data_IF_426674783790
#
_entry.id   IF_426674783790
#
_cell.length_a   1.000
_cell.length_b   1.000
_cell.length_c   1.000
_cell.angle_alpha   90.00
_cell.angle_beta   90.00
_cell.angle_gamma   90.00
#
_symmetry.space_group_name_H-M   'P 1'
#
loop_
_entity.id
_entity.type
_entity.pdbx_description
1 polymer ?
#
# COMPACT_ATOMS: atom_id res chain seq x y z
N UNK A 1 53.64 0.12 -0.09
CA UNK A 1 52.72 0.64 -0.58
C UNK A 1 51.30 1.23 0.31
N UNK A 2 51.79 2.06 0.39
CA UNK A 2 50.15 2.17 1.20
C UNK A 2 48.64 1.85 0.57
N UNK A 3 48.07 1.42 1.26
CA UNK A 3 46.47 0.95 1.07
C UNK A 3 45.61 2.62 1.25
N UNK A 4 45.07 3.27 -0.04
CA UNK A 4 44.39 3.87 -0.12
C UNK A 4 43.05 3.39 0.34
N UNK A 5 42.41 3.75 1.49
CA UNK A 5 40.74 3.76 0.97
C UNK A 5 40.39 4.73 1.04
N UNK A 6 39.42 4.61 -0.64
CA UNK A 6 38.67 5.38 -1.21
C UNK A 6 37.30 5.39 -0.36
N UNK A 7 37.02 6.78 0.20
CA UNK A 7 35.92 7.16 1.09
C UNK A 7 34.59 6.72 -0.01
N UNK A 8 33.97 5.89 0.32
CA UNK A 8 32.83 5.45 -0.35
C UNK A 8 31.55 6.47 0.23
N UNK A 9 30.97 7.70 -0.18
CA UNK A 9 29.98 8.29 0.56
C UNK A 9 28.89 7.94 0.71
N UNK A 10 28.82 6.99 1.94
CA UNK A 10 27.23 6.97 2.59
C UNK A 10 26.61 7.54 1.33
N UNK A 11 25.46 7.00 0.95
CA UNK A 11 23.86 7.71 0.92
C UNK A 11 23.38 7.88 2.09
N UNK A 12 23.33 8.98 3.04
CA UNK A 12 22.38 8.70 4.23
C UNK A 12 21.21 9.52 3.61
N UNK A 13 20.31 8.48 3.33
CA UNK A 13 18.36 8.93 3.70
C UNK A 13 18.32 8.96 5.09
N UNK A 14 17.03 9.97 5.25
CA UNK A 14 16.86 10.24 6.69
C UNK A 14 16.19 9.38 7.05
N UNK A 15 16.03 8.64 8.19
CA UNK A 15 15.59 7.50 8.75
C UNK A 15 14.53 8.14 9.36
N UNK A 16 12.79 8.11 8.58
CA UNK A 16 11.52 8.74 8.89
C UNK A 16 10.51 7.71 9.71
N UNK A 17 9.68 7.97 10.49
CA UNK A 17 9.01 7.34 11.32
C UNK A 17 7.94 6.52 9.73
N UNK A 18 8.02 7.05 9.00
CA UNK A 18 7.08 5.88 7.84
C UNK A 18 7.90 4.65 7.26
N UNK A 19 9.10 4.00 7.98
CA UNK A 19 9.62 2.84 8.17
C UNK A 19 9.55 2.23 9.48
N UNK A 20 8.67 2.83 10.31
CA UNK A 20 8.10 2.20 11.17
C UNK A 20 6.51 1.95 11.25
N UNK A 21 6.20 1.02 9.75
CA UNK A 21 4.96 1.15 9.26
C UNK A 21 3.98 -0.44 10.44
N UNK A 22 2.85 -0.17 10.58
CA UNK A 22 2.05 -1.93 10.88
C UNK A 22 0.74 -1.70 9.93
N UNK A 23 0.66 -3.17 9.61
CA UNK A 23 -1.06 -3.49 9.14
C UNK A 23 -1.85 -3.91 9.56
N UNK A 24 -2.85 -2.94 9.21
CA UNK A 24 -4.38 -3.21 10.57
C UNK A 24 -5.25 -3.96 8.87
N UNK A 25 -5.28 -5.72 9.67
CA UNK A 25 -6.52 -6.31 8.79
C UNK A 25 -7.48 -5.92 9.06
N UNK A 26 -8.47 -5.07 8.28
CA UNK A 26 -10.17 -4.91 9.16
C UNK A 26 -11.14 -5.58 9.53
N UNK A 27 -10.80 -6.65 9.14
CA UNK A 27 -11.94 -7.47 9.50
C UNK A 27 -11.63 -8.45 11.08
N UNK A 28 -10.38 -8.99 11.37
CA UNK A 28 -9.49 -9.33 12.37
C UNK A 28 -9.31 -8.09 13.57
N UNK A 29 -9.23 -6.87 13.47
CA UNK A 29 -8.59 -5.58 13.82
C UNK A 29 -10.07 -4.97 14.55
N UNK A 30 -11.14 -5.44 14.25
CA UNK A 30 -12.36 -4.66 15.39
C UNK A 30 -12.52 -4.86 16.69
N UNK A 31 -11.13 -4.95 17.30
CA UNK A 31 -10.97 -4.71 18.70
C UNK A 31 -10.23 -3.60 18.76
N UNK A 32 -9.70 -3.30 17.77
CA UNK A 32 -9.14 -1.43 18.14
C UNK A 32 -10.07 -0.55 18.07
N UNK A 33 -10.00 0.44 18.87
CA UNK A 33 -10.32 1.64 19.23
C UNK A 33 -10.06 2.84 19.69
N UNK A 34 -10.55 3.88 19.55
CA UNK A 34 -10.05 4.96 19.65
C UNK A 34 -9.44 5.28 21.03
N UNK A 35 -8.62 5.66 21.56
CA UNK A 35 -8.25 5.71 23.34
C UNK A 35 -8.22 4.13 23.52
N UNK A 36 -8.22 2.95 23.08
CA UNK A 36 -8.12 2.10 24.20
C UNK A 36 -6.70 1.44 24.66
N UNK A 37 -6.18 0.42 24.85
CA UNK A 37 -4.79 0.59 25.67
C UNK A 37 -3.71 0.23 24.25
N UNK A 38 -4.64 -1.04 22.96
CA UNK A 38 -3.53 -1.44 22.17
C UNK A 38 -3.38 -0.81 21.81
N UNK A 39 -4.39 0.64 20.93
CA UNK A 39 -3.91 1.74 20.28
C UNK A 39 -2.94 2.24 21.01
N UNK A 40 -3.16 3.03 22.18
CA UNK A 40 -1.90 3.62 22.79
C UNK A 40 -0.47 2.95 22.52
N UNK A 41 -0.86 1.70 22.65
CA UNK A 41 0.62 0.82 23.03
C UNK A 41 1.10 1.12 21.50
N UNK A 42 0.70 1.08 20.40
CA UNK A 42 1.06 1.23 19.02
C UNK A 42 2.08 2.02 18.61
N UNK A 43 1.69 3.60 19.22
CA UNK A 43 2.25 4.39 19.28
C UNK A 43 3.47 4.82 20.61
N UNK A 44 2.65 4.70 21.93
CA UNK A 44 3.96 5.16 22.81
C UNK A 44 4.83 4.44 22.92
N UNK A 45 4.48 2.65 23.16
CA UNK A 45 5.15 1.61 23.75
C UNK A 45 5.96 1.23 22.19
N UNK A 46 5.79 0.91 21.33
CA UNK A 46 6.20 0.66 19.90
C UNK A 46 6.67 1.09 19.04
N UNK A 47 5.72 2.86 18.73
CA UNK A 47 6.33 3.59 17.91
C UNK A 47 6.11 3.11 16.40
N UNK A 48 4.97 3.49 16.00
CA UNK A 48 4.12 2.71 15.02
C UNK A 48 3.83 4.44 14.53
N UNK A 49 4.64 4.60 13.73
CA UNK A 49 4.37 6.11 12.76
C UNK A 49 3.77 5.72 11.60
N UNK A 50 2.75 4.34 10.82
CA UNK A 50 2.28 4.45 9.91
C UNK A 50 1.22 3.21 9.72
N UNK A 51 -0.51 3.32 9.85
CA UNK A 51 -0.64 2.41 9.86
C UNK A 51 -1.63 1.74 7.93
N UNK A 52 -1.37 0.83 7.82
CA UNK A 52 -1.82 0.14 6.09
C UNK A 52 -3.51 -0.89 6.69
N UNK A 53 -4.48 0.08 6.07
CA UNK A 53 -5.79 -0.07 6.31
C UNK A 53 -6.20 -0.59 4.56
N UNK A 54 -7.30 -0.84 4.42
CA UNK A 54 -7.84 -2.24 4.74
C UNK A 54 -6.97 -3.36 5.66
N UNK A 55 -5.76 -3.64 4.89
CA UNK A 55 -5.26 -4.27 4.70
C UNK A 55 -5.13 -5.79 4.14
N UNK A 56 -4.23 -6.76 3.83
CA UNK A 56 -3.80 -8.08 3.46
C UNK A 56 -5.09 -8.38 2.07
N UNK A 57 -5.30 -9.63 2.09
CA UNK A 57 -6.05 -10.31 0.83
C UNK A 57 -7.81 -10.18 1.29
N UNK A 58 -7.94 -9.51 2.42
CA UNK A 58 -9.26 -9.55 2.73
C UNK A 58 -9.67 -8.33 1.94
N UNK A 59 -8.46 -7.12 1.64
CA UNK A 59 -9.42 -5.56 0.96
C UNK A 59 -10.00 -6.42 -0.13
N UNK A 60 -8.75 -7.21 -1.06
CA UNK A 60 -9.51 -7.36 -2.10
C UNK A 60 -10.98 -7.87 -1.95
N UNK A 61 -11.28 -9.15 -0.99
CA UNK A 61 -12.13 -9.87 -1.25
C UNK A 61 -13.90 -9.24 -0.49
N UNK A 62 -13.60 -8.13 0.70
CA UNK A 62 -14.56 -7.76 1.36
C UNK A 62 -14.76 -6.53 1.60
N UNK A 63 -14.13 -5.93 1.20
CA UNK A 63 -13.95 -4.03 1.80
C UNK A 63 -14.46 -3.74 0.31
N UNK A 64 -15.61 -2.67 0.74
CA UNK A 64 -16.73 -1.95 0.33
C UNK A 64 -16.37 -0.64 -0.18
N UNK A 65 -15.40 -0.16 -1.03
CA UNK A 65 -15.39 1.13 -1.39
C UNK A 65 -16.94 1.97 -1.49
N UNK A 66 -17.57 1.71 -1.48
CA UNK A 66 -19.17 2.16 -1.83
C UNK A 66 -19.44 2.48 -0.51
N UNK A 67 -19.08 1.47 0.56
CA UNK A 67 -19.95 1.82 1.66
C UNK A 67 -18.15 1.89 3.03
N UNK A 68 -17.56 2.37 2.65
CA UNK A 68 -15.98 2.20 3.55
C UNK A 68 -16.35 2.05 5.12
N UNK A 69 -17.28 2.74 5.31
CA UNK A 69 -17.65 2.59 6.84
C UNK A 69 -18.55 1.82 7.72
N UNK A 70 -18.70 0.42 6.63
CA UNK A 70 -19.62 -0.20 6.97
C UNK A 70 -18.72 -0.85 7.99
N UNK A 71 -20.05 -1.39 9.47
CA UNK A 71 -19.54 -2.47 10.42
C UNK A 71 -19.37 -3.64 10.60
N UNK A 72 -20.16 -4.06 9.39
CA UNK A 72 -19.92 -5.88 8.65
C UNK A 72 -19.25 -5.94 7.17
N UNK A 73 -18.96 -7.14 6.64
CA UNK A 73 -18.25 -7.78 5.55
C UNK A 73 -18.81 -9.35 5.46
N UNK A 74 -19.27 -9.74 4.29
CA UNK A 74 -19.24 -10.63 4.24
C UNK A 74 -18.59 -11.75 5.01
N UNK A 75 -19.25 -12.74 6.26
CA UNK A 75 -18.85 -13.60 7.05
C UNK A 75 -18.32 -12.97 8.19
N UNK A 76 -17.90 -11.69 7.74
CA UNK A 76 -17.24 -11.00 9.52
C UNK A 76 -18.43 -9.76 9.99
N UNK A 77 -19.22 -10.07 11.33
CA UNK A 77 -19.85 -8.96 11.93
C UNK A 77 -19.48 -8.28 12.29
N UNK A 78 -18.71 -7.90 12.41
CA UNK A 78 -17.68 -6.87 13.30
C UNK A 78 -16.61 -6.68 12.92
N UNK A 79 -16.46 -5.58 12.05
CA UNK A 79 -14.87 -5.04 10.90
C UNK A 79 -15.00 -3.30 11.52
N UNK A 80 -13.33 -3.32 11.91
CA UNK A 80 -13.08 -1.97 11.62
C UNK A 80 -13.48 -1.11 10.29
N UNK A 81 -14.54 -0.02 10.97
CA UNK A 81 -14.47 0.85 10.02
C UNK A 81 -13.41 2.01 9.33
N UNK A 82 -13.55 2.83 8.21
CA UNK A 82 -12.48 3.78 7.73
C UNK A 82 -12.53 4.90 8.65
N UNK A 83 -13.83 5.55 9.28
CA UNK A 83 -14.17 6.30 10.11
C UNK A 83 -13.44 5.73 11.57
N UNK A 84 -13.72 4.94 11.78
CA UNK A 84 -12.78 4.74 13.20
C UNK A 84 -11.36 4.38 13.14
N UNK A 85 -11.03 3.90 12.08
CA UNK A 85 -9.54 3.72 11.69
C UNK A 85 -8.62 5.19 11.66
N UNK A 86 -9.70 6.16 11.35
CA UNK A 86 -9.08 7.78 11.10
C UNK A 86 -9.22 7.97 12.68
N UNK A 87 -10.11 7.85 13.18
CA UNK A 87 -10.52 8.27 14.44
C UNK A 87 -8.69 7.44 15.60
N UNK A 88 -8.68 6.50 15.09
CA UNK A 88 -7.68 5.87 15.72
C UNK A 88 -6.16 6.72 15.33
N UNK A 89 -6.13 6.99 13.96
CA UNK A 89 -4.75 7.71 13.56
C UNK A 89 -4.75 9.42 14.38
N UNK A 90 -5.94 9.74 14.79
CA UNK A 90 -5.67 10.89 15.44
C UNK A 90 -5.44 11.21 16.47
N UNK A 91 -6.00 9.87 17.46
CA UNK A 91 -5.60 9.82 18.47
C UNK A 91 -4.38 9.32 19.09
N UNK A 92 -3.45 9.04 17.57
CA UNK A 92 -1.98 8.79 17.48
C UNK A 92 -1.80 9.71 16.93
N UNK A 93 -0.54 10.83 18.21
CA UNK A 93 0.00 12.30 18.08
C UNK A 93 0.79 12.46 16.70
N UNK A 94 1.12 11.09 15.95
CA UNK A 94 1.76 11.68 14.80
C UNK A 94 1.66 10.44 13.57
N UNK A 95 0.64 9.92 13.81
CA UNK A 95 0.44 8.39 12.47
C UNK A 95 -0.68 8.60 11.42
N UNK A 96 0.11 8.34 10.32
CA UNK A 96 -0.04 8.39 8.97
C UNK A 96 -0.78 6.79 8.39
N UNK A 97 -1.65 7.31 7.74
CA UNK A 97 -1.95 6.19 6.44
C UNK A 97 -1.49 5.82 5.43
N UNK A 98 -1.60 4.27 5.22
CA UNK A 98 -1.37 3.72 3.60
C UNK A 98 -2.51 3.23 3.19
N UNK A 99 -3.09 3.26 2.27
CA UNK A 99 -4.83 3.03 1.84
C UNK A 99 -4.85 1.99 0.87
N UNK A 100 -4.86 1.22 0.87
CA UNK A 100 -5.23 -0.11 -0.39
C UNK A 100 -6.57 0.40 -0.85
N UNK A 101 -6.48 -0.02 -2.52
CA UNK A 101 -7.62 -0.19 -3.53
C UNK A 101 -7.67 -1.50 -3.72
N UNK A 102 -9.05 -2.08 -3.38
CA UNK A 102 -9.51 -3.26 -3.92
C UNK A 102 -9.42 -3.45 -5.64
N UNK A 103 -8.48 -3.58 -6.28
CA UNK A 103 -8.28 -3.78 -7.37
C UNK A 103 -9.30 -5.26 -8.36
N UNK A 104 -9.08 -5.55 -7.66
CA UNK A 104 -10.44 -7.31 -7.58
C UNK A 104 -11.86 -6.81 -7.55
N UNK A 105 -12.13 -5.68 -6.95
CA UNK A 105 -13.46 -5.22 -7.17
C UNK A 105 -13.92 -4.43 -8.38
N UNK A 106 -12.77 -4.09 -8.93
CA UNK A 106 -13.34 -3.64 -10.42
C UNK A 106 -13.37 -4.51 -11.67
N UNK A 107 -12.37 -5.74 -11.22
CA UNK A 107 -12.64 -7.06 -12.11
C UNK A 107 -13.80 -7.58 -12.05
N UNK A 108 -14.32 -8.00 -10.80
CA UNK A 108 -15.76 -8.57 -10.56
C UNK A 108 -16.71 -7.36 -10.63
N UNK A 109 -16.64 -6.51 -10.96
CA UNK A 109 -17.69 -5.66 -11.15
C UNK A 109 -18.48 -5.38 -9.96
N UNK A 110 -18.18 -5.20 -8.87
CA UNK A 110 -18.26 -4.79 -7.36
C UNK A 110 -17.86 -3.58 -7.41
N UNK A 111 -17.26 -2.94 -7.91
CA UNK A 111 -17.03 -1.39 -8.17
C UNK A 111 -16.92 -0.60 -9.90
N UNK A 112 -16.86 0.33 -10.06
CA UNK A 112 -16.53 1.24 -11.14
C UNK A 112 -15.62 2.24 -10.89
N UNK A 113 -14.79 2.30 -12.23
CA UNK A 113 -13.86 3.74 -12.16
C UNK A 113 -14.50 4.76 -11.38
N UNK A 114 -15.74 5.36 -11.27
CA UNK A 114 -16.38 6.07 -10.82
C UNK A 114 -16.41 5.99 -9.23
N UNK A 115 -16.48 5.01 -8.65
CA UNK A 115 -16.62 4.67 -7.31
C UNK A 115 -15.41 4.65 -6.81
N UNK A 116 -13.85 4.72 -7.56
CA UNK A 116 -12.73 4.31 -7.15
C UNK A 116 -12.50 6.07 -7.39
N UNK A 117 -12.68 6.88 -8.03
CA UNK A 117 -12.43 8.14 -8.11
C UNK A 117 -13.40 8.60 -6.87
N UNK A 118 -14.72 8.82 -6.68
CA UNK A 118 -15.60 9.06 -5.69
C UNK A 118 -14.93 8.67 -4.15
N UNK A 119 -14.41 7.34 -3.99
CA UNK A 119 -13.83 6.63 -2.86
C UNK A 119 -12.22 7.12 -2.30
N UNK A 120 -11.65 7.79 -3.14
CA UNK A 120 -10.73 8.24 -3.25
C UNK A 120 -10.71 9.90 -2.61
N UNK A 121 -11.63 10.20 -2.97
CA UNK A 121 -11.53 12.22 -2.79
C UNK A 121 -12.64 12.06 -1.42
N UNK A 122 -13.10 10.71 -1.35
CA UNK A 122 -13.75 10.70 0.07
C UNK A 122 -13.13 10.68 1.23
N UNK A 123 -12.07 9.91 1.16
CA UNK A 123 -11.30 9.31 1.66
C UNK A 123 -9.93 10.43 2.33
N UNK A 124 -9.53 11.14 1.07
CA UNK A 124 -8.97 12.72 1.40
C UNK A 124 -9.80 13.54 2.30
N UNK A 125 -11.29 13.78 1.80
CA UNK A 125 -12.13 14.64 2.46
C UNK A 125 -11.83 14.50 4.28
N UNK A 126 -12.00 12.75 4.10
CA UNK A 126 -12.16 12.40 6.06
C UNK A 126 -10.80 12.64 6.10
N UNK A 127 -9.66 12.17 6.03
CA UNK A 127 -8.28 12.39 6.56
C UNK A 127 -8.11 13.89 6.64
N UNK A 128 -9.08 14.85 5.84
CA UNK A 128 -8.52 16.34 6.17
C UNK A 128 -9.19 16.93 7.02
N UNK A 129 -10.20 16.51 7.38
CA UNK A 129 -11.12 17.07 8.60
C UNK A 129 -11.39 18.31 8.31
N UNK A 130 -11.47 19.62 6.92
CA UNK A 130 -11.58 20.78 7.17
C UNK A 130 -10.44 21.13 7.31
N UNK A 131 -8.95 20.41 7.40
CA UNK A 131 -8.24 21.17 8.19
C UNK A 131 -7.71 21.10 9.93
N UNK A 132 -8.84 20.62 10.40
CA UNK A 132 -8.92 20.45 12.15
C UNK A 132 -8.53 18.93 12.16
N UNK A 133 -7.10 18.66 12.81
CA UNK A 133 -6.44 17.77 12.93
C UNK A 133 -6.71 16.61 11.70
N UNK A 134 -5.76 17.27 10.95
CA UNK A 134 -5.84 16.48 9.30
C UNK A 134 -4.83 15.12 9.93
N UNK A 135 -5.07 14.12 9.39
CA UNK A 135 -4.54 13.06 8.95
C UNK A 135 -3.77 12.17 7.94
N UNK A 136 -2.79 12.46 7.71
CA UNK A 136 -1.47 12.73 6.85
C UNK A 136 -2.19 10.93 5.68
N UNK A 137 -2.12 10.99 5.26
CA UNK A 137 -2.15 9.84 4.00
C UNK A 137 -1.20 9.61 3.44
N UNK A 138 0.16 8.90 2.68
CA UNK A 138 1.18 8.64 2.30
C UNK A 138 0.84 7.90 1.30
N UNK A 139 0.43 7.04 0.94
CA UNK A 139 0.20 6.08 -0.24
C UNK A 139 -1.23 5.44 -0.23
N UNK A 140 -1.55 5.11 -1.78
CA UNK A 140 -2.75 4.56 -1.88
C UNK A 140 -2.44 3.06 -2.55
N UNK A 141 -2.04 2.42 -2.22
CA UNK A 141 -1.57 0.94 -2.66
C UNK A 141 -2.67 0.70 -3.61
N UNK A 142 -1.88 -0.24 -5.14
CA UNK A 142 -3.39 -0.66 -6.07
C UNK A 142 -3.08 -2.28 -5.77
N UNK A 143 -4.07 -2.50 -4.85
CA UNK A 143 -4.45 -3.80 -4.48
C UNK A 143 -3.55 -4.42 -3.51
N UNK A 144 -3.74 -5.68 -3.51
CA UNK A 144 -2.63 -6.97 -2.38
C UNK A 144 -2.97 -8.20 -3.00
N UNK A 145 -2.10 -8.57 -3.08
CA UNK A 145 -1.76 -10.13 -3.51
C UNK A 145 -2.28 -10.67 -4.68
N UNK A 146 -2.34 -9.96 -5.42
CA UNK A 146 -3.35 -9.98 -6.89
C UNK A 146 -2.97 -11.81 -7.51
N UNK A 147 -1.63 -11.71 -7.12
CA UNK A 147 -0.89 -13.72 -7.84
C UNK A 147 -1.97 -14.70 -7.23
N UNK A 148 -2.50 -14.13 -5.67
CA UNK A 148 -3.11 -14.96 -4.84
C UNK A 148 -4.49 -14.82 -4.58
N UNK A 149 -5.10 -14.26 -5.66
CA UNK A 149 -6.69 -14.07 -6.18
C UNK A 149 -6.50 -14.60 -7.71
N UNK A 150 -5.49 -15.18 -8.24
CA UNK A 150 -5.60 -16.33 -8.73
C UNK A 150 -5.33 -14.97 -10.68
N UNK A 151 -5.25 -13.84 -10.53
CA UNK A 151 -5.43 -12.87 -11.72
C UNK A 151 -4.02 -13.38 -12.32
N UNK A 152 -4.06 -12.88 -13.84
CA UNK A 152 -2.48 -12.96 -14.67
C UNK A 152 -1.99 -11.30 -14.31
N UNK A 153 -0.58 -10.98 -14.41
CA UNK A 153 -0.12 -9.81 -14.58
C UNK A 153 -0.43 -8.83 -15.22
N UNK A 154 -0.93 -9.40 -16.45
CA UNK A 154 -2.24 -8.20 -17.23
C UNK A 154 -3.12 -8.05 -16.98
N UNK A 155 -3.96 -9.17 -16.25
CA UNK A 155 -5.69 -8.73 -15.63
C UNK A 155 -5.67 -7.69 -14.58
N UNK A 156 -4.53 -7.96 -13.47
CA UNK A 156 -4.20 -7.09 -12.54
C UNK A 156 -4.01 -5.69 -13.09
N UNK A 157 -2.96 -5.49 -14.14
CA UNK A 157 -1.96 -4.27 -14.63
C UNK A 157 -3.27 -3.42 -15.45
N UNK A 158 -3.77 -3.98 -15.98
CA UNK A 158 -4.95 -3.69 -17.07
C UNK A 158 -5.96 -2.68 -15.68
N UNK A 159 -6.52 -3.46 -14.93
CA UNK A 159 -7.34 -2.63 -13.81
C UNK A 159 -6.59 -1.97 -13.13
N UNK A 160 -5.07 -2.05 -12.20
CA UNK A 160 -4.65 -0.70 -11.66
C UNK A 160 -4.01 -0.29 -12.43
N UNK A 161 -3.82 -0.30 -13.26
CA UNK A 161 -3.37 0.91 -14.36
C UNK A 161 -4.98 2.26 -14.22
N UNK A 162 -6.02 1.95 -13.98
CA UNK A 162 -7.19 2.38 -14.92
C UNK A 162 -7.48 3.35 -13.39
N UNK A 163 -7.65 2.54 -12.77
CA UNK A 163 -7.77 2.63 -10.75
C UNK A 163 -6.89 3.62 -10.37
N UNK A 164 -5.37 4.02 -11.17
CA UNK A 164 -4.14 4.52 -10.91
C UNK A 164 -4.58 5.49 -11.29
N UNK A 165 -5.49 6.07 -12.56
CA UNK A 165 -5.96 7.50 -13.16
C UNK A 165 -7.00 7.95 -12.54
N UNK A 166 -7.83 6.79 -11.92
CA UNK A 166 -8.98 7.29 -11.29
C UNK A 166 -8.81 8.16 -10.10
N UNK A 167 -7.68 7.94 -9.36
CA UNK A 167 -6.86 7.56 -7.54
C UNK A 167 -6.26 9.70 -7.98
N UNK A 168 -5.30 9.16 -9.16
CA UNK A 168 -4.40 10.43 -9.44
C UNK A 168 -5.70 11.56 -9.53
N UNK A 169 -6.40 11.72 -10.26
CA UNK A 169 -7.27 12.39 -10.82
C UNK A 169 -7.99 12.92 -9.51
N UNK A 170 -8.54 11.99 -8.97
CA UNK A 170 -9.29 12.30 -7.43
C UNK A 170 -8.24 13.68 -6.57
N UNK A 171 -6.60 12.80 -6.70
CA UNK A 171 -6.04 13.57 -5.63
C UNK A 171 -5.87 15.08 -6.02
N UNK A 172 -5.65 15.65 -7.49
CA UNK A 172 -5.59 16.49 -8.15
C UNK A 172 -6.64 17.11 -8.22
N UNK A 173 -8.15 16.94 -7.98
CA UNK A 173 -9.25 17.41 -7.41
C UNK A 173 -9.02 17.88 -6.60
N UNK A 174 -8.92 17.09 -5.07
CA UNK A 174 -8.97 17.35 -3.96
C UNK A 174 -7.95 18.46 -3.64
N UNK A 175 -6.76 18.43 -4.29
CA UNK A 175 -5.42 19.40 -3.90
C UNK A 175 -6.15 20.88 -4.15
N UNK A 176 -6.91 21.05 -5.52
CA UNK A 176 -7.48 22.24 -6.06
C UNK A 176 -8.48 22.70 -5.56
N UNK A 177 -9.27 21.83 -4.59
CA UNK A 177 -10.65 22.52 -3.71
C UNK A 177 -9.72 22.46 -2.16
N UNK A 178 -8.26 22.44 -2.26
CA UNK A 178 -8.16 23.37 -0.49
C UNK A 178 -7.41 24.81 -0.79
N UNK A 179 -7.89 25.27 0.37
CA UNK A 179 -7.31 27.21 0.38
C UNK A 179 -5.96 26.88 0.03
N UNK A 180 -4.94 28.05 -0.77
CA UNK A 180 -4.25 28.38 -1.17
C UNK A 180 -3.24 28.12 -0.04
N UNK A 181 -3.10 28.49 1.37
CA UNK A 181 -2.38 28.17 2.46
C UNK A 181 -2.57 26.61 3.07
N UNK A 182 -3.16 25.71 2.48
CA UNK A 182 -3.35 24.35 3.11
C UNK A 182 -2.35 23.86 3.18
N UNK A 183 -1.61 23.24 4.79
CA UNK A 183 -0.25 22.60 4.18
C UNK A 183 -0.79 20.87 4.39
N UNK A 184 -0.43 20.49 3.35
CA UNK A 184 -1.05 19.20 2.57
C UNK A 184 0.02 18.48 1.57
N UNK A 185 0.26 17.35 1.37
CA UNK A 185 1.51 16.81 1.01
C UNK A 185 0.26 15.99 0.15
N UNK A 186 0.66 15.62 -0.81
CA UNK A 186 -0.31 14.79 -2.13
C UNK A 186 0.34 13.73 -1.66
N UNK A 187 -0.98 12.05 -1.27
CA UNK A 187 -0.10 10.82 -1.09
C UNK A 187 0.39 10.59 -2.32
N UNK A 188 0.91 9.77 -2.41
CA UNK A 188 1.80 8.61 -3.65
C UNK A 188 0.94 7.42 -4.04
N UNK A 189 0.97 7.02 -4.99
CA UNK A 189 -0.21 6.26 -5.74
C UNK A 189 1.15 4.78 -5.79
N UNK A 190 1.24 3.70 -5.27
CA UNK A 190 2.05 2.71 -5.72
C UNK A 190 1.29 1.12 -6.01
N UNK A 191 2.14 1.20 -7.23
CA UNK A 191 1.74 -0.39 -8.41
C UNK A 191 2.54 -1.61 -7.33
N UNK A 192 1.78 -2.68 -7.24
CA UNK A 192 2.41 -4.05 -6.46
C UNK A 192 2.96 -4.33 -7.06
N UNK A 193 4.11 -4.90 -6.89
CA UNK A 193 4.84 -6.36 -7.74
C UNK A 193 4.54 -7.73 -7.37
N UNK A 194 5.07 -8.61 -8.62
CA UNK A 194 5.10 -9.66 -8.34
C UNK A 194 6.12 -10.13 -7.10
N UNK A 195 5.71 -10.83 -6.08
CA UNK A 195 6.35 -11.27 -5.30
C UNK A 195 5.83 -12.84 -4.96
N UNK A 196 5.05 -13.55 -5.87
CA UNK A 196 4.65 -14.86 -5.81
C UNK A 196 6.01 -15.52 -5.11
N UNK A 197 5.46 -16.50 -3.83
CA UNK A 197 6.88 -17.25 -3.39
C UNK A 197 6.62 -18.56 -4.87
N UNK A 198 8.25 -18.73 -5.05
CA UNK A 198 8.23 -19.21 -6.37
C UNK A 198 9.27 -19.31 -7.17
N UNK A 199 9.65 -19.14 -8.25
CA UNK A 199 10.80 -19.11 -9.29
C UNK A 199 10.75 -17.68 -9.42
N UNK A 200 12.27 -16.55 -9.16
CA UNK A 200 12.01 -15.39 -9.76
C UNK A 200 12.20 -15.20 -11.36
N UNK A 201 12.13 -16.03 -11.98
CA UNK A 201 11.87 -16.24 -13.28
C UNK A 201 10.52 -15.45 -13.58
N UNK A 202 9.77 -16.05 -13.16
CA UNK A 202 8.28 -15.76 -12.86
C UNK A 202 8.45 -14.18 -12.64
N UNK A 203 8.40 -13.87 -11.38
CA UNK A 203 8.05 -12.51 -10.64
C UNK A 203 8.65 -11.57 -11.88
N UNK A 204 9.99 -11.92 -12.73
CA UNK A 204 10.57 -10.89 -13.51
C UNK A 204 9.67 -10.76 -14.14
N UNK A 205 9.24 -11.89 -15.29
CA UNK A 205 8.20 -11.66 -16.66
C UNK A 205 6.92 -11.22 -16.06
N UNK A 206 6.36 -11.09 -14.79
CA UNK A 206 5.09 -10.60 -13.99
C UNK A 206 5.47 -8.90 -14.02
N UNK A 207 6.33 -8.76 -13.60
CA UNK A 207 6.67 -7.45 -13.15
C UNK A 207 6.58 -6.78 -14.71
N UNK A 208 7.80 -7.23 -15.74
CA UNK A 208 7.67 -6.58 -17.09
C UNK A 208 6.77 -6.38 -18.18
N UNK A 209 5.54 -7.32 -17.35
CA UNK A 209 4.13 -7.50 -17.82
C UNK A 209 3.30 -6.33 -17.63
N UNK A 210 3.10 -6.26 -16.34
CA UNK A 210 2.67 -5.06 -15.82
C UNK A 210 3.36 -3.61 -15.94
N UNK A 211 4.54 -3.28 -16.43
CA UNK A 211 5.11 -2.15 -17.02
C UNK A 211 4.64 -2.34 -17.83
N UNK A 212 4.94 -3.03 -19.01
CA UNK A 212 3.95 -2.88 -20.33
C UNK A 212 2.49 -2.53 -20.28
N UNK A 213 2.04 -3.44 -19.23
CA UNK A 213 0.79 -2.92 -19.55
C UNK A 213 0.48 -0.80 -18.97
N UNK A 214 1.14 -1.18 -17.65
CA UNK A 214 1.00 0.12 -17.48
C UNK A 214 1.34 1.51 -18.40
N UNK A 215 2.68 1.21 -19.29
CA UNK A 215 3.11 1.87 -20.15
C UNK A 215 1.76 1.87 -21.54
N UNK A 216 1.25 0.98 -22.30
CA UNK A 216 0.11 0.79 -23.21
C UNK A 216 -1.23 1.67 -22.56
N UNK A 217 -1.40 1.47 -21.45
CA UNK A 217 -2.37 2.28 -20.54
C UNK A 217 -2.52 4.02 -20.51
N UNK A 218 -1.25 4.53 -20.71
CA UNK A 218 -0.94 5.88 -20.50
C UNK A 218 -0.58 5.61 -19.16
N UNK A 219 -0.58 4.92 -18.04
CA UNK A 219 -1.09 5.13 -16.41
C UNK A 219 0.55 5.53 -16.15
N UNK A 220 1.32 5.42 -16.25
CA UNK A 220 3.14 5.55 -15.56
C UNK A 220 3.13 6.88 -14.84
N UNK A 221 2.40 8.06 -15.54
CA UNK A 221 2.64 8.77 -14.99
C UNK A 221 1.63 9.06 -13.56
N UNK A 222 0.90 8.34 -13.26
CA UNK A 222 -0.39 8.35 -12.47
C UNK A 222 0.22 7.75 -10.92
N UNK A 223 1.34 6.74 -11.55
CA UNK A 223 2.06 6.32 -10.20
C UNK A 223 3.16 6.96 -9.60
N UNK A 224 3.63 7.25 -8.50
CA UNK A 224 5.35 7.54 -7.65
C UNK A 224 5.97 6.46 -6.86
N UNK A 225 5.20 4.97 -6.88
CA UNK A 225 6.07 3.77 -5.81
C UNK A 225 5.62 2.75 -6.24
N UNK A 226 6.74 1.72 -5.54
CA UNK A 226 5.83 0.46 -6.23
C UNK A 226 5.66 -0.56 -4.24
N UNK A 227 5.23 -1.28 -4.58
CA UNK A 227 5.24 -2.18 -3.27
C UNK A 227 5.49 -3.91 -3.37
N UNK A 228 6.18 -3.96 -2.31
CA UNK A 228 6.76 -5.64 -2.54
C UNK A 228 6.26 -6.38 -0.71
N UNK A 229 6.16 -7.41 -0.36
CA UNK A 229 5.56 -8.07 0.16
C UNK A 229 6.38 -9.49 0.56
N UNK A 230 7.58 -8.98 1.81
CA UNK A 230 9.04 -10.45 1.86
C UNK A 230 8.53 -10.41 3.16
N UNK A 231 8.10 -11.93 2.84
CA UNK A 231 8.22 -12.83 3.94
C UNK A 231 8.99 -13.55 4.16
N UNK A 232 9.90 -13.79 5.30
CA UNK A 232 10.66 -14.87 5.72
C UNK A 232 9.85 -15.75 6.33
N UNK A 233 10.46 -17.22 5.83
CA UNK A 233 10.08 -18.17 6.41
C UNK A 233 10.69 -19.07 7.55
N UNK A 234 10.29 -18.43 8.97
CA UNK A 234 11.21 -18.62 10.32
C UNK A 234 9.91 -19.78 11.15
N UNK A 235 10.48 -21.09 10.67
CA UNK A 235 9.98 -21.91 11.55
C UNK A 235 8.90 -23.13 10.95
N UNK A 236 9.41 -24.41 10.85
CA UNK A 236 9.73 -25.30 12.20
C UNK A 236 10.72 -26.41 12.15
N UNK A 237 11.16 -26.99 10.51
CA UNK A 237 11.77 -27.82 10.21
C UNK A 237 13.36 -28.02 9.50
N UNK A 238 14.08 -27.07 9.32
CA UNK A 238 15.04 -26.96 8.48
C UNK A 238 16.14 -25.91 9.45
N UNK A 239 16.69 -26.51 10.28
CA UNK A 239 17.60 -26.17 11.05
C UNK A 239 18.83 -27.19 11.18
N UNK A 240 18.49 -28.18 10.49
CA UNK A 240 19.84 -29.47 10.04
C UNK A 240 19.87 -30.06 8.88
N UNK A 241 20.64 -29.03 8.11
CA UNK A 241 20.84 -29.54 7.18
C UNK A 241 20.12 -29.68 5.10
N UNK A 242 20.22 -28.49 5.03
CA UNK A 242 20.19 -29.02 3.51
C UNK A 242 20.37 -26.78 3.12
N UNK A 243 21.35 -26.68 2.28
CA UNK A 243 21.42 -25.68 1.70
C UNK A 243 20.44 -24.39 1.30
N UNK A 244 20.54 -23.40 2.09
CA UNK A 244 18.97 -22.58 1.74
C UNK A 244 19.40 -21.73 0.51
N UNK A 245 18.70 -21.66 -0.21
CA UNK A 245 18.71 -20.80 -1.56
C UNK A 245 18.47 -19.09 -0.87
N UNK A 246 19.35 -18.84 -0.20
CA UNK A 246 19.32 -17.77 0.37
C UNK A 246 19.55 -16.12 -1.07
N UNK A 247 19.46 -16.58 -1.85
CA UNK A 247 20.14 -15.55 -3.24
C UNK A 247 18.88 -15.34 -4.23
N UNK A 248 17.52 -16.03 -4.35
CA UNK A 248 16.55 -15.68 -5.78
C UNK A 248 15.79 -15.21 -5.25
N UNK A 249 14.71 -14.63 -4.30
CA UNK A 249 13.61 -13.90 -4.04
C UNK A 249 14.36 -12.29 -3.93
N UNK A 250 15.22 -12.04 -3.51
CA UNK A 250 15.52 -11.08 -2.86
C UNK A 250 16.17 -10.55 -4.10
N UNK A 251 17.05 -10.91 -4.50
CA UNK A 251 17.70 -10.25 -6.17
C UNK A 251 16.33 -9.95 -6.83
N UNK A 252 15.38 -10.76 -7.42
CA UNK A 252 14.34 -10.61 -7.96
C UNK A 252 13.67 -8.96 -7.69
N UNK A 253 13.35 -8.96 -6.51
CA UNK A 253 12.73 -7.37 -5.73
C UNK A 253 13.71 -6.40 -6.24
N UNK A 254 14.61 -6.45 -6.51
CA UNK A 254 15.73 -5.56 -6.94
C UNK A 254 15.76 -5.08 -8.20
N UNK A 255 16.03 -5.86 -8.75
CA UNK A 255 15.70 -6.03 -10.42
C UNK A 255 14.53 -5.72 -10.80
N UNK A 256 13.67 -5.79 -10.15
CA UNK A 256 12.21 -5.11 -10.51
C UNK A 256 12.00 -3.62 -9.97
N UNK A 257 12.80 -3.25 -8.71
CA UNK A 257 12.38 -1.88 -8.46
C UNK A 257 13.66 -1.48 -9.41
N UNK A 258 14.77 -2.13 -9.63
CA UNK A 258 15.52 -1.11 -10.53
C UNK A 258 14.48 -0.66 -12.48
N UNK A 259 14.13 -1.98 -12.47
CA UNK A 259 13.17 -1.50 -14.07
C UNK A 259 11.94 -0.68 -13.39
N UNK A 260 11.33 -0.69 -12.52
CA UNK A 260 10.44 0.38 -12.11
C UNK A 260 11.28 1.97 -12.15
N UNK A 261 12.33 2.17 -11.22
CA UNK A 261 12.75 3.41 -11.27
C UNK A 261 13.73 3.57 -13.01
N UNK A 262 13.50 2.53 -13.75
CA UNK A 262 13.74 3.18 -15.10
C UNK A 262 12.46 3.25 -16.17
N UNK A 263 11.81 3.05 -15.73
CA UNK A 263 10.43 2.77 -16.25
C UNK A 263 9.67 4.81 -15.70
N UNK A 264 9.70 4.98 -14.81
CA UNK A 264 9.37 6.45 -13.82
C UNK A 264 9.82 7.25 -14.33
N UNK A 265 11.21 7.32 -14.80
CA UNK A 265 12.13 8.57 -15.30
C UNK A 265 11.52 8.92 -16.69
#
# INVERSE_FOLDING_TARGET
MPIQLTSTKFQTEEITPSLFGSNIVFPYSAFLHPGDRVTTALEDDIGVGTLRYPGGAVTETYFDIKNPNATSAPGHTNVLAQNEFFDILRDGANQSAVMVLPVTALIEHRATLSDFYHYVRLTLNEAWNGGNDPVAIETFELGNEWYYEGLTAEAYAAAAADIAKQARAAIENFANSLPANAKWDAPTIAVQLSDKQGDGNENETANAAIIDVFEAHDALTAIDAVTAHMYYPFGTEYFFGADIFYGEPVYSMWDAADAWDAALR
#
